data_IF_663258899732
#
_entry.id   IF_663258899732
#
_cell.length_a   1.000
_cell.length_b   1.000
_cell.length_c   1.000
_cell.angle_alpha   90.00
_cell.angle_beta   90.00
_cell.angle_gamma   90.00
#
_symmetry.space_group_name_H-M   'P 1'
#
loop_
_entity.id
_entity.type
_entity.pdbx_description
1 polymer ?
#
# COMPACT_ATOMS: atom_id res chain seq x y z
N UNK A 1 -19.27 -16.87 -8.54
CA UNK A 1 -18.49 -17.67 -8.74
C UNK A 1 -17.88 -17.88 -6.65
N UNK A 2 -17.08 -17.02 -6.54
CA UNK A 2 -16.62 -16.79 -5.06
C UNK A 2 -17.92 -17.36 -4.11
N UNK A 3 -19.09 -16.81 -3.87
CA UNK A 3 -19.99 -17.86 -2.96
C UNK A 3 -20.13 -19.12 -2.82
N UNK A 4 -20.00 -19.95 -3.93
CA UNK A 4 -19.89 -21.00 -4.32
C UNK A 4 -19.05 -21.93 -4.10
N UNK A 5 -18.26 -20.90 -4.31
CA UNK A 5 -15.82 -21.55 -4.62
C UNK A 5 -15.40 -21.53 -2.77
N UNK A 6 -16.12 -20.09 -2.93
CA UNK A 6 -14.65 -19.55 -1.67
C UNK A 6 -14.54 -20.17 -0.14
N UNK A 7 -13.72 -20.22 0.15
CA UNK A 7 -12.95 -20.46 1.28
C UNK A 7 -14.02 -19.95 2.58
N UNK A 8 -14.23 -20.50 3.65
CA UNK A 8 -14.35 -19.41 4.88
C UNK A 8 -13.71 -18.23 5.02
N UNK A 9 -14.08 -17.19 5.33
CA UNK A 9 -13.60 -15.84 5.24
C UNK A 9 -12.46 -15.64 6.72
N UNK A 10 -13.18 -16.20 7.94
CA UNK A 10 -12.37 -16.29 8.58
C UNK A 10 -10.83 -16.85 8.64
N UNK A 11 -10.65 -17.85 7.72
CA UNK A 11 -9.94 -19.13 7.63
C UNK A 11 -8.80 -18.09 6.51
N UNK A 12 -9.20 -17.92 5.08
CA UNK A 12 -8.40 -17.12 4.84
C UNK A 12 -7.54 -15.63 5.48
N UNK A 13 -8.82 -14.81 5.91
CA UNK A 13 -7.87 -13.90 7.16
C UNK A 13 -7.24 -14.65 8.12
N UNK A 14 -7.04 -15.71 8.84
CA UNK A 14 -5.75 -16.07 9.71
C UNK A 14 -5.02 -16.59 9.09
N UNK A 15 -4.37 -16.93 7.80
CA UNK A 15 -3.78 -17.69 7.14
C UNK A 15 -3.01 -16.29 6.46
N UNK A 16 -3.99 -15.28 5.89
CA UNK A 16 -3.55 -14.06 5.10
C UNK A 16 -2.48 -13.31 6.29
N UNK A 17 -2.89 -13.17 7.75
CA UNK A 17 -2.46 -12.66 8.74
C UNK A 17 -0.94 -13.32 9.20
N UNK A 18 -1.15 -14.77 9.05
CA UNK A 18 -0.27 -15.68 9.87
C UNK A 18 0.80 -15.59 8.33
N UNK A 19 0.53 -15.85 7.14
CA UNK A 19 1.24 -15.53 6.10
C UNK A 19 2.38 -13.61 6.43
N UNK A 20 1.58 -13.07 6.66
CA UNK A 20 2.16 -11.86 6.90
C UNK A 20 3.63 -11.99 7.99
N UNK A 21 3.16 -12.28 8.82
CA UNK A 21 3.65 -12.33 10.05
C UNK A 21 4.81 -13.25 10.14
N UNK A 22 5.34 -14.62 8.74
CA UNK A 22 5.91 -15.32 8.86
C UNK A 22 6.98 -14.85 7.92
N UNK A 23 6.39 -13.70 6.87
CA UNK A 23 7.34 -13.26 5.52
C UNK A 23 8.47 -12.08 6.48
N UNK A 24 7.53 -11.55 7.73
CA UNK A 24 8.75 -10.40 8.45
C UNK A 24 9.51 -11.18 8.98
N UNK A 25 9.20 -12.24 9.99
CA UNK A 25 10.18 -13.24 10.60
C UNK A 25 11.02 -13.59 9.51
N UNK A 26 11.13 -13.83 8.39
CA UNK A 26 11.86 -14.15 7.16
C UNK A 26 12.65 -13.33 6.73
N UNK A 27 12.61 -11.72 7.18
CA UNK A 27 13.06 -10.69 7.02
C UNK A 27 12.91 -10.39 5.21
N UNK A 28 11.85 -10.41 4.97
CA UNK A 28 10.97 -10.21 3.81
C UNK A 28 9.92 -8.81 4.19
N UNK A 29 9.66 -7.76 3.28
CA UNK A 29 9.01 -6.52 3.11
C UNK A 29 7.45 -6.97 2.68
N UNK A 30 6.35 -6.57 3.31
CA UNK A 30 5.06 -6.38 2.77
C UNK A 30 4.87 -5.48 2.09
N UNK A 31 4.80 -6.19 0.69
CA UNK A 31 4.13 -4.90 -0.60
C UNK A 31 2.86 -4.98 -0.88
N UNK A 32 2.12 -3.59 -0.60
CA UNK A 32 0.92 -3.88 -0.82
C UNK A 32 0.54 -2.17 -1.45
N UNK A 33 -0.27 -2.51 -3.00
CA UNK A 33 -0.47 -1.10 -3.51
C UNK A 33 -1.85 -0.34 -3.39
N UNK A 34 -1.49 0.80 -2.44
CA UNK A 34 -2.30 1.76 -1.31
C UNK A 34 -2.57 1.14 -0.04
N UNK A 35 -1.61 0.47 0.55
CA UNK A 35 -1.83 -0.05 1.84
C UNK A 35 -2.47 0.10 3.00
N UNK A 36 -2.75 1.55 2.45
CA UNK A 36 -4.54 2.42 4.03
C UNK A 36 -5.51 1.54 3.43
N UNK A 37 -6.44 0.98 2.90
CA UNK A 37 -7.04 0.88 2.26
C UNK A 37 -6.98 -0.91 2.44
N UNK A 38 -5.99 -1.52 1.83
CA UNK A 38 -6.44 -3.03 2.28
C UNK A 38 -5.85 -3.43 3.93
N UNK A 39 -4.75 -2.81 5.01
CA UNK A 39 -4.51 -3.07 5.44
C UNK A 39 -5.74 -2.95 6.55
N UNK A 40 -6.40 -1.61 6.47
CA UNK A 40 -7.19 -1.08 7.40
C UNK A 40 -8.59 -2.04 6.85
N UNK A 41 -8.76 -2.77 5.95
CA UNK A 41 -10.03 -4.14 6.05
C UNK A 41 -9.36 -5.04 6.71
N UNK A 42 -8.32 -5.42 6.66
CA UNK A 42 -7.65 -6.93 7.30
C UNK A 42 -8.04 -6.02 8.56
N UNK A 43 -7.22 -5.24 9.03
CA UNK A 43 -7.57 -4.79 10.57
C UNK A 43 -8.79 -5.07 11.16
N UNK A 44 -9.98 -4.74 10.52
CA UNK A 44 -11.44 -4.89 10.56
C UNK A 44 -11.82 -6.33 10.80
N UNK A 45 -11.45 -7.08 10.36
CA UNK A 45 -11.63 -8.48 10.17
C UNK A 45 -10.65 -9.33 11.08
N UNK A 46 -9.41 -8.83 11.57
CA UNK A 46 -8.30 -9.36 12.43
C UNK A 46 -8.06 -8.54 13.49
N UNK A 47 -8.88 -7.45 14.45
CA UNK A 47 -8.25 -6.50 15.39
C UNK A 47 -7.20 -7.18 16.05
N UNK A 48 -6.53 -7.91 15.86
CA UNK A 48 -5.31 -8.35 16.53
C UNK A 48 -3.90 -8.51 15.74
N UNK A 49 -4.48 -7.39 14.24
CA UNK A 49 -3.36 -7.42 13.62
C UNK A 49 -2.24 -6.24 13.92
N UNK A 50 -1.26 -6.64 13.68
CA UNK A 50 -0.36 -5.54 14.21
C UNK A 50 1.05 -4.99 12.90
N UNK A 51 1.34 -4.28 12.93
CA UNK A 51 2.60 -4.17 11.44
C UNK A 51 3.96 -4.09 12.65
N UNK A 52 4.23 -5.43 12.42
CA UNK A 52 5.39 -5.81 12.83
C UNK A 52 7.05 -5.51 12.26
N UNK A 53 6.61 -5.26 10.61
CA UNK A 53 8.23 -5.23 9.99
C UNK A 53 7.52 -3.93 8.52
N UNK A 54 8.66 -4.08 7.92
CA UNK A 54 8.77 -3.56 6.62
C UNK A 54 7.27 -3.98 5.67
N UNK A 55 7.02 -2.21 5.51
CA UNK A 55 5.65 -2.37 4.58
C UNK A 55 5.87 -1.77 3.48
N UNK A 56 6.10 -1.55 2.22
CA UNK A 56 5.89 -1.27 1.00
C UNK A 56 4.74 -0.60 0.19
N UNK A 57 4.41 0.75 -0.01
CA UNK A 57 3.73 1.30 -0.80
C UNK A 57 3.85 1.88 -1.96
N UNK A 58 3.71 1.03 -2.68
CA UNK A 58 4.98 1.90 -4.42
C UNK A 58 3.50 2.75 -4.77
N UNK A 59 1.96 2.98 -4.26
CA UNK A 59 1.64 3.88 -4.47
C UNK A 59 1.73 5.26 -3.99
N UNK A 60 2.04 5.27 -2.30
CA UNK A 60 3.05 6.25 -1.65
C UNK A 60 4.12 6.85 -2.31
N UNK A 61 4.73 6.33 -2.59
CA UNK A 61 6.45 6.20 -3.20
C UNK A 61 6.12 6.97 -4.14
N UNK A 62 5.57 6.40 -5.76
CA UNK A 62 5.47 6.99 -6.53
C UNK A 62 5.01 8.39 -6.50
N UNK A 63 3.54 8.84 -5.75
CA UNK A 63 3.11 10.21 -5.56
C UNK A 63 4.10 10.91 -4.73
N UNK A 64 4.45 10.37 -3.85
CA UNK A 64 6.13 11.54 -3.59
C UNK A 64 7.20 11.69 -4.12
N UNK A 65 7.91 10.64 -4.93
CA UNK A 65 8.31 10.80 -5.88
C UNK A 65 8.43 11.98 -6.84
N UNK A 66 7.40 12.04 -7.34
CA UNK A 66 6.77 12.34 -8.93
C UNK A 66 5.80 13.29 -8.24
N UNK A 67 5.21 14.01 -7.29
CA UNK A 67 3.75 14.50 -6.91
C UNK A 67 3.30 15.31 -8.08
N UNK A 68 3.74 15.95 -9.20
CA UNK A 68 2.92 16.83 -10.20
C UNK A 68 2.44 16.38 -11.25
N UNK A 69 3.12 14.83 -11.46
CA UNK A 69 2.79 13.77 -12.38
C UNK A 69 1.04 13.77 -12.60
N UNK A 70 0.95 14.53 -13.91
CA UNK A 70 -1.17 14.25 -14.62
C UNK A 70 -1.10 12.67 -15.09
N UNK A 71 -2.44 12.45 -14.62
CA UNK A 71 -3.03 11.48 -15.07
C UNK A 71 -3.38 10.25 -13.65
N UNK A 72 -3.65 9.41 -14.10
CA UNK A 72 -4.37 8.09 -13.38
C UNK A 72 -2.81 7.62 -12.51
N UNK A 73 -3.27 7.20 -11.32
CA UNK A 73 -2.50 6.54 -10.62
C UNK A 73 -2.81 5.18 -9.81
N UNK A 74 -3.47 4.20 -10.53
CA UNK A 74 -4.09 3.23 -10.75
C UNK A 74 -2.26 2.23 -11.05
N UNK A 75 -2.38 0.98 -10.36
CA UNK A 75 -1.72 -0.28 -10.56
C UNK A 75 -1.12 -0.20 -11.90
N UNK A 76 -1.68 -0.64 -12.67
CA UNK A 76 -1.62 -0.61 -14.05
C UNK A 76 -0.85 0.64 -14.73
N UNK A 77 -1.56 2.11 -14.59
CA UNK A 77 -0.84 2.97 -15.00
C UNK A 77 0.51 3.86 -14.40
N UNK A 78 0.48 3.13 -12.97
CA UNK A 78 1.87 3.33 -12.01
C UNK A 78 2.60 2.32 -13.01
N UNK A 79 2.88 1.24 -13.42
CA UNK A 79 3.03 0.13 -13.60
C UNK A 79 3.70 0.63 -15.31
N UNK A 80 3.36 0.80 -16.26
CA UNK A 80 3.12 1.11 -17.47
C UNK A 80 3.94 2.68 -17.20
N UNK A 81 4.07 3.13 -16.95
CA UNK A 81 5.07 4.71 -16.29
C UNK A 81 6.90 3.91 -16.03
N UNK A 82 6.20 3.66 -15.42
CA UNK A 82 7.72 2.82 -14.41
C UNK A 82 7.92 1.37 -15.62
N UNK A 83 8.06 1.18 -16.95
CA UNK A 83 8.13 0.31 -17.42
C UNK A 83 8.26 -1.23 -16.76
N UNK A 84 7.31 -1.39 -15.71
CA UNK A 84 6.69 -2.61 -14.82
C UNK A 84 5.92 -3.29 -15.81
N UNK A 85 6.16 -4.67 -16.50
CA UNK A 85 5.44 -5.30 -17.26
C UNK A 85 3.68 -6.04 -16.02
N UNK A 86 2.47 -5.99 -16.19
CA UNK A 86 1.18 -6.10 -15.33
C UNK A 86 0.50 -7.29 -16.60
N UNK A 87 0.85 -8.55 -16.22
CA UNK A 87 0.66 -9.67 -17.73
C UNK A 87 -0.84 -9.63 -17.63
N UNK A 88 -1.53 -9.61 -16.72
CA UNK A 88 -2.97 -10.13 -16.27
C UNK A 88 -3.58 -9.35 -15.71
N UNK A 89 -4.02 -8.10 -16.26
CA UNK A 89 -4.45 -6.78 -15.11
C UNK A 89 -5.79 -7.84 -14.43
N UNK A 90 -6.02 -7.41 -12.92
CA UNK A 90 -6.75 -8.20 -12.42
C UNK A 90 -7.44 -9.44 -11.84
N UNK A 91 -5.73 -9.95 -12.19
CA UNK A 91 -5.63 -11.46 -11.64
C UNK A 91 -4.87 -11.13 -10.22
N UNK A 92 -5.62 -11.67 -8.74
CA UNK A 92 -4.58 -11.05 -8.03
C UNK A 92 -3.12 -11.41 -7.82
N UNK A 93 -2.65 -12.64 -8.45
CA UNK A 93 -0.96 -12.98 -8.43
C UNK A 93 -0.08 -11.69 -9.12
N UNK A 94 -1.03 -11.76 -10.43
CA UNK A 94 -0.21 -10.70 -11.44
C UNK A 94 -0.59 -9.40 -10.80
N UNK A 95 -1.19 -8.71 -10.32
CA UNK A 95 -1.11 -7.84 -9.22
C UNK A 95 -0.61 -7.30 -8.43
N UNK A 96 -0.18 -8.78 -7.60
CA UNK A 96 0.69 -8.46 -6.23
C UNK A 96 2.58 -8.77 -6.89
N UNK A 97 3.06 -9.43 -8.06
CA UNK A 97 4.03 -9.63 -8.89
C UNK A 97 3.90 -7.98 -9.33
N UNK A 98 3.44 -7.58 -9.52
CA UNK A 98 3.37 -6.16 -10.36
C UNK A 98 4.20 -5.13 -9.48
N UNK A 99 2.78 -5.23 -8.44
CA UNK A 99 3.16 -4.42 -7.05
C UNK A 99 5.07 -4.87 -6.28
N UNK A 100 5.04 -6.20 -6.53
CA UNK A 100 6.48 -5.91 -5.62
C UNK A 100 7.58 -5.38 -6.92
N UNK A 101 7.58 -6.08 -8.29
CA UNK A 101 8.41 -5.23 -9.08
C UNK A 101 8.84 -3.81 -9.17
N UNK A 102 7.60 -3.53 -9.01
CA UNK A 102 7.22 -1.72 -9.04
C UNK A 102 8.27 -1.06 -7.57
N UNK A 103 7.50 -1.82 -6.66
CA UNK A 103 8.23 -1.26 -5.40
C UNK A 103 10.26 -1.49 -4.96
N UNK A 104 10.21 -3.00 -5.68
CA UNK A 104 12.08 -2.72 -6.19
C UNK A 104 12.38 -1.91 -7.08
N UNK A 105 11.64 -1.42 -8.18
CA UNK A 105 12.32 -0.35 -8.89
C UNK A 105 12.47 0.55 -8.46
N UNK A 106 11.22 1.54 -7.76
CA UNK A 106 11.17 2.28 -6.83
C UNK A 106 12.07 2.82 -5.67
N UNK A 107 12.14 1.61 -4.84
CA UNK A 107 13.20 1.42 -3.79
C UNK A 107 14.48 1.91 -4.36
N UNK A 108 15.16 1.11 -5.63
CA UNK A 108 15.85 0.80 -6.49
C UNK A 108 16.80 2.44 -6.99
N UNK A 109 15.93 3.50 -7.25
CA UNK A 109 15.72 4.64 -7.67
C UNK A 109 16.23 6.03 -6.50
N UNK A 110 15.76 5.37 -5.32
CA UNK A 110 15.94 6.48 -3.94
C UNK A 110 16.90 5.82 -2.79
N UNK A 111 18.08 6.90 -2.81
CA UNK A 111 18.80 6.19 -1.89
C UNK A 111 18.98 6.91 -0.53
N UNK A 112 17.29 7.34 -0.47
CA UNK A 112 17.06 7.66 0.69
C UNK A 112 16.31 6.46 1.56
N UNK A 113 16.01 5.66 0.50
CA UNK A 113 15.41 4.14 1.21
C UNK A 113 16.63 2.90 1.41
N UNK A 114 17.92 3.27 0.32
CA UNK A 114 19.13 2.45 0.43
C UNK A 114 19.19 2.03 1.90
N UNK A 115 19.61 1.37 2.39
CA UNK A 115 20.22 1.12 4.04
C UNK A 115 19.26 1.27 5.23
N UNK A 116 18.14 1.97 4.98
CA UNK A 116 16.95 2.37 6.27
C UNK A 116 16.99 1.59 7.07
N UNK A 117 17.08 0.99 8.15
CA UNK A 117 15.72 0.74 9.12
C UNK A 117 14.52 0.99 8.86
N UNK A 118 13.81 -0.76 8.96
CA UNK A 118 12.54 -0.75 8.50
C UNK A 118 11.52 0.07 8.99
N UNK A 119 11.63 0.88 10.18
CA UNK A 119 10.90 1.58 10.98
C UNK A 119 10.76 3.10 10.40
N UNK A 120 12.46 3.49 9.77
CA UNK A 120 12.51 4.67 9.12
C UNK A 120 12.29 4.89 7.74
N UNK A 121 11.72 3.40 6.80
CA UNK A 121 11.05 3.26 5.48
C UNK A 121 9.44 3.33 5.99
N UNK A 122 8.90 2.69 7.11
CA UNK A 122 7.60 2.50 7.45
C UNK A 122 7.28 4.47 7.67
N UNK A 123 8.08 5.43 8.70
CA UNK A 123 7.94 6.45 8.98
C UNK A 123 7.74 7.51 7.70
N UNK A 124 8.78 7.49 6.96
CA UNK A 124 8.77 8.12 5.90
C UNK A 124 7.80 8.00 4.70
N UNK A 125 7.07 6.98 4.94
CA UNK A 125 6.28 6.86 3.84
C UNK A 125 4.79 7.53 4.40
N UNK A 126 4.86 6.60 5.50
CA UNK A 126 3.90 7.23 6.20
C UNK A 126 3.49 9.14 6.71
N UNK A 127 5.03 9.71 6.81
CA UNK A 127 4.82 11.39 6.68
C UNK A 127 4.50 11.77 5.19
N UNK A 128 4.78 11.07 3.82
CA UNK A 128 4.62 11.25 2.15
C UNK A 128 2.89 11.53 2.37
N UNK A 129 2.25 10.24 2.93
CA UNK A 129 1.01 9.73 2.90
C UNK A 129 0.14 11.02 3.83
N UNK A 130 0.94 11.29 5.08
CA UNK A 130 0.06 12.39 5.87
C UNK A 130 -0.27 14.13 4.91
N UNK A 131 0.89 14.23 4.45
CA UNK A 131 1.33 15.32 3.85
C UNK A 131 0.10 15.86 2.42
N UNK A 132 0.37 14.17 1.70
CA UNK A 132 -0.78 13.99 0.70
C UNK A 132 -2.26 13.89 0.84
N UNK A 133 -2.36 13.54 2.30
CA UNK A 133 -4.29 13.45 2.63
C UNK A 133 -4.11 14.61 3.05
N UNK A 134 -3.60 15.36 4.28
CA UNK A 134 -4.09 16.86 3.97
C UNK A 134 -3.66 17.70 3.44
N UNK A 135 -3.20 17.89 2.09
CA UNK A 135 -3.25 18.45 0.71
C UNK A 135 -5.20 18.12 0.13
N UNK A 136 -4.92 16.91 0.35
CA UNK A 136 -6.39 16.53 -0.72
C UNK A 136 -7.56 16.87 0.44
N UNK A 137 -7.53 17.25 1.39
CA UNK A 137 -8.57 17.55 2.37
C UNK A 137 -8.38 18.75 2.34
N UNK A 138 -7.51 19.91 2.43
CA UNK A 138 -7.18 21.37 1.97
C UNK A 138 -8.13 21.69 0.39
N UNK A 139 -7.63 20.57 -0.69
CA UNK A 139 -8.50 20.86 -1.82
C UNK A 139 -9.77 20.28 -1.75
N UNK A 140 -10.07 19.69 -0.85
CA UNK A 140 -11.88 19.84 -0.89
C UNK A 140 -12.11 20.31 -0.23
N UNK A 141 -12.04 21.13 0.82
CA UNK A 141 -12.49 22.05 1.55
C UNK A 141 -12.54 23.51 0.62
N UNK A 142 -11.99 23.72 -0.04
CA UNK A 142 -11.81 25.08 -1.26
C UNK A 142 -12.72 24.52 -2.26
N UNK A 143 -13.39 23.67 -2.18
CA UNK A 143 -13.96 23.28 -3.46
C UNK A 143 -15.50 22.78 -2.95
N UNK A 144 -15.81 23.43 -1.61
CA UNK A 144 -17.25 23.21 -0.90
C UNK A 144 -17.71 21.40 -0.77
N UNK A 145 -16.41 20.68 -1.07
CA UNK A 145 -16.37 19.32 -0.67
C UNK A 145 -16.36 19.05 0.70
N UNK A 146 -16.98 17.66 1.16
CA UNK A 146 -17.07 16.83 2.73
C UNK A 146 -15.46 16.71 2.35
N UNK A 147 -14.55 16.56 3.47
CA UNK A 147 -13.13 15.95 3.82
C UNK A 147 -12.57 15.41 4.88
N UNK A 148 -14.26 15.23 5.59
CA UNK A 148 -14.58 14.23 7.02
C UNK A 148 -13.91 12.69 6.95
N UNK A 149 -13.60 12.09 5.45
CA UNK A 149 -13.34 11.06 5.49
C UNK A 149 -12.13 11.06 4.95
N UNK A 150 -11.36 11.78 5.02
CA UNK A 150 -9.95 11.27 4.60
C UNK A 150 -9.30 10.88 5.64
N UNK A 151 -8.75 9.82 5.28
CA UNK A 151 -7.66 9.40 6.48
C UNK A 151 -6.16 9.72 6.46
N UNK A 152 -5.50 10.41 7.35
CA UNK A 152 -4.16 10.73 7.32
C UNK A 152 -3.02 9.15 8.08
N UNK A 153 -3.66 8.45 8.66
CA UNK A 153 -2.84 7.44 8.98
C UNK A 153 -2.56 6.35 7.76
N UNK A 154 -1.31 5.97 8.05
CA UNK A 154 -0.49 5.09 7.32
C UNK A 154 -0.06 3.92 8.18
N UNK A 155 0.37 2.82 7.69
CA UNK A 155 -0.25 1.69 6.72
C UNK A 155 -1.59 1.22 7.14
N UNK A 156 -2.47 1.86 8.44
CA UNK A 156 -3.78 1.37 8.60
C UNK A 156 -4.33 2.37 8.72
N UNK A 157 -5.76 2.75 8.91
CA UNK A 157 -6.46 3.85 9.28
C UNK A 157 -6.51 3.88 10.95
N UNK A 158 -6.20 5.08 11.96
CA UNK A 158 -6.48 4.72 12.91
C UNK A 158 -7.47 3.95 13.45
N UNK A 159 -7.71 3.33 14.59
CA UNK A 159 -8.45 2.57 15.35
C UNK A 159 -9.64 3.84 15.80
#
# INVERSE_FOLDING_TARGET
YARANGRPHAEVIAETVAGIRRGWNEGRALVVFNAAFDLTILRRWEPSFEILGPVVDPFVVDRAVDPYRKGKRTLGAVCEHHGVTLDSAHEASADALAAARLAWKLLGGHNELAGADWREVNNLQAKWHEARQRDFAAYLERTGKDASDVNTAWPMAAG
#
